data_IF_113279541569
#
_entry.id   IF_113279541569
#
_cell.length_a   1.000
_cell.length_b   1.000
_cell.length_c   1.000
_cell.angle_alpha   90.00
_cell.angle_beta   90.00
_cell.angle_gamma   90.00
#
_symmetry.space_group_name_H-M   'P 1'
#
loop_
_entity.id
_entity.type
_entity.pdbx_description
1 polymer ?
#
# COMPACT_ATOMS: atom_id res chain seq x y z
N UNK A 1 8.61 -22.28 -43.11
CA UNK A 1 8.26 -20.92 -43.09
C UNK A 1 6.40 -20.69 -41.96
N UNK A 2 6.63 -20.78 -40.80
CA UNK A 2 5.42 -20.72 -40.42
C UNK A 2 4.80 -19.19 -39.82
N UNK A 3 3.23 -19.01 -41.00
CA UNK A 3 3.12 -17.51 -40.70
C UNK A 3 2.02 -17.43 -39.53
N UNK A 4 2.04 -16.36 -38.11
CA UNK A 4 1.24 -16.43 -37.69
C UNK A 4 -0.02 -15.99 -37.73
N UNK A 5 -1.04 -15.74 -38.58
CA UNK A 5 -1.88 -14.64 -38.75
C UNK A 5 -2.26 -14.21 -37.91
N UNK A 6 -2.21 -13.17 -36.70
CA UNK A 6 -2.93 -12.46 -35.85
C UNK A 6 -3.91 -11.74 -36.48
N UNK A 7 -4.83 -12.19 -36.56
CA UNK A 7 -6.26 -11.21 -37.38
C UNK A 7 -7.18 -10.23 -36.38
N UNK A 8 -6.76 -10.47 -34.64
CA UNK A 8 -7.25 -10.14 -33.73
C UNK A 8 -6.87 -9.63 -32.41
N UNK A 9 -7.03 -8.79 -31.97
CA UNK A 9 -6.25 -8.66 -30.62
C UNK A 9 -6.76 -9.61 -29.70
N UNK A 10 -5.89 -10.24 -28.83
CA UNK A 10 -6.55 -11.27 -28.02
C UNK A 10 -6.89 -10.92 -26.89
N UNK A 11 -8.02 -10.78 -26.05
CA UNK A 11 -8.66 -10.20 -25.10
C UNK A 11 -8.29 -10.76 -24.16
N UNK A 12 -8.09 -9.80 -23.08
CA UNK A 12 -7.00 -9.99 -21.74
C UNK A 12 -7.95 -9.85 -20.26
N UNK A 13 -8.59 -10.62 -19.48
CA UNK A 13 -8.76 -9.85 -18.09
C UNK A 13 -7.83 -10.07 -16.77
N UNK A 14 -7.43 -8.93 -16.05
CA UNK A 14 -6.90 -8.80 -14.90
C UNK A 14 -7.53 -9.15 -13.83
N UNK A 15 -6.93 -9.70 -12.47
CA UNK A 15 -7.06 -9.67 -11.21
C UNK A 15 -6.43 -10.17 -10.36
N UNK A 16 -6.35 -9.31 -9.44
CA UNK A 16 -5.20 -9.01 -8.16
C UNK A 16 -5.47 -9.57 -7.05
N UNK A 17 -5.19 -10.77 -6.13
CA UNK A 17 -5.32 -11.35 -5.59
C UNK A 17 -4.95 -11.01 -4.07
N UNK A 18 -4.89 -10.50 -3.06
CA UNK A 18 -4.04 -10.48 -2.06
C UNK A 18 -4.37 -11.15 -0.78
N UNK A 19 -2.83 -11.94 -0.05
CA UNK A 19 -2.99 -13.16 0.75
C UNK A 19 -2.22 -12.41 2.21
N UNK A 20 -2.88 -12.92 3.40
CA UNK A 20 -2.50 -12.11 4.63
C UNK A 20 -0.85 -13.40 4.48
N UNK A 21 0.24 -12.79 4.77
CA UNK A 21 1.32 -14.13 4.89
C UNK A 21 2.03 -13.59 6.44
N UNK A 22 2.39 -14.97 7.12
CA UNK A 22 3.53 -15.20 8.09
C UNK A 22 4.91 -15.63 7.06
N UNK A 23 5.83 -16.19 8.18
CA UNK A 23 7.24 -16.51 7.85
C UNK A 23 7.09 -17.41 7.51
N UNK A 24 6.15 -18.64 7.26
CA UNK A 24 5.84 -19.82 7.03
C UNK A 24 4.68 -20.37 5.84
N UNK A 25 3.56 -19.61 5.87
CA UNK A 25 2.41 -19.67 5.67
C UNK A 25 1.65 -18.31 4.67
N UNK A 26 0.80 -18.73 3.84
CA UNK A 26 -0.26 -17.58 3.56
C UNK A 26 -1.83 -18.13 3.92
N UNK A 27 -2.41 -16.57 4.31
CA UNK A 27 -3.84 -17.03 5.06
C UNK A 27 -4.41 -17.44 3.38
N UNK A 28 -6.31 -17.21 3.40
CA UNK A 28 -6.78 -16.92 2.32
C UNK A 28 -6.71 -15.49 1.84
N UNK A 29 -7.45 -15.43 0.64
CA UNK A 29 -7.96 -14.06 0.15
C UNK A 29 -8.21 -13.07 0.75
N UNK A 30 -7.72 -11.63 1.16
CA UNK A 30 -8.36 -10.77 2.23
C UNK A 30 -9.80 -10.73 1.13
N UNK A 31 -10.95 -10.11 1.74
CA UNK A 31 -11.88 -9.79 0.85
C UNK A 31 -11.37 -7.76 1.42
N UNK A 32 -10.81 -7.41 -0.08
CA UNK A 32 -10.84 -5.90 0.22
C UNK A 32 -12.21 -5.16 0.12
N UNK A 33 -12.66 -4.36 0.49
CA UNK A 33 -13.67 -3.16 0.32
C UNK A 33 -13.93 -3.18 -1.32
N UNK A 34 -15.60 -2.57 -1.39
CA UNK A 34 -15.60 -2.84 -3.32
C UNK A 34 -14.97 -1.71 -3.67
N UNK A 35 -14.33 -0.09 -2.73
CA UNK A 35 -13.44 0.84 -3.47
C UNK A 35 -12.00 0.45 -4.28
N UNK A 36 -11.42 -0.87 -3.51
CA UNK A 36 -10.74 -1.61 -4.21
C UNK A 36 -10.87 -2.20 -5.13
N UNK A 37 -10.25 -1.42 -6.41
CA UNK A 37 -10.29 -1.93 -7.98
C UNK A 37 -9.59 -3.20 -8.23
N UNK A 38 -9.75 -4.42 -8.20
CA UNK A 38 -8.46 -5.87 -8.44
C UNK A 38 -8.73 -5.76 -10.09
N UNK A 39 -9.06 -5.14 -10.80
CA UNK A 39 -9.38 -6.05 -12.17
C UNK A 39 -8.57 -5.15 -13.34
N UNK A 40 -7.72 -4.24 -12.60
CA UNK A 40 -7.28 -3.51 -13.26
C UNK A 40 -5.25 -4.31 -13.40
N UNK A 41 -4.49 -3.76 -14.47
CA UNK A 41 -3.28 -4.03 -14.63
C UNK A 41 -2.27 -3.77 -13.70
N UNK A 42 -2.90 -2.30 -12.85
CA UNK A 42 -2.40 -1.47 -11.65
C UNK A 42 -3.30 -1.95 -10.31
N UNK A 43 -2.91 -1.98 -8.89
CA UNK A 43 -3.25 -2.49 -7.85
C UNK A 43 -3.14 -0.90 -7.44
N UNK A 44 -4.05 -0.02 -7.10
CA UNK A 44 -4.18 1.01 -6.08
C UNK A 44 -4.80 0.78 -4.82
N UNK A 45 -3.77 0.58 -3.30
CA UNK A 45 -4.68 0.54 -2.56
C UNK A 45 -4.19 1.74 -1.35
N UNK A 46 -5.54 2.15 -1.23
CA UNK A 46 -5.78 3.47 -0.36
C UNK A 46 -4.99 3.22 0.95
N UNK A 47 -4.77 3.98 1.73
CA UNK A 47 -3.71 4.38 3.03
C UNK A 47 -4.56 3.48 4.02
N UNK A 48 -4.38 3.10 4.85
CA UNK A 48 -4.70 2.33 6.27
C UNK A 48 -5.87 1.37 5.66
N UNK A 49 -5.44 0.71 4.44
CA UNK A 49 -6.21 -0.52 3.92
C UNK A 49 -5.84 -1.80 4.53
N UNK A 50 -4.80 -2.11 4.92
CA UNK A 50 -4.28 -3.43 5.12
C UNK A 50 -2.98 -3.13 6.48
N UNK A 51 -3.37 -3.57 7.54
CA UNK A 51 -2.64 -3.83 8.51
C UNK A 51 -1.29 -4.07 8.51
N UNK A 52 -0.44 -4.01 9.24
CA UNK A 52 0.91 -4.04 9.55
C UNK A 52 1.17 -5.88 9.34
N UNK A 53 1.85 -5.92 8.03
CA UNK A 53 1.68 -7.65 8.26
C UNK A 53 2.64 -7.93 7.12
N UNK A 54 3.51 -8.80 6.32
CA UNK A 54 3.58 -9.15 5.12
C UNK A 54 2.50 -9.93 4.38
N UNK A 55 2.14 -9.27 3.39
CA UNK A 55 1.15 -9.56 2.11
C UNK A 55 1.81 -10.50 0.65
N UNK A 56 1.11 -11.45 -0.01
CA UNK A 56 1.22 -12.25 -0.75
C UNK A 56 0.19 -11.20 -1.88
N UNK A 57 1.32 -10.98 -3.01
CA UNK A 57 0.18 -9.61 -4.07
C UNK A 57 0.31 -10.78 -5.26
N UNK A 58 -0.95 -11.73 -5.78
CA UNK A 58 -0.68 -11.82 -7.18
C UNK A 58 -1.77 -11.85 -8.28
N UNK A 59 -0.94 -11.43 -9.53
CA UNK A 59 -1.99 -11.03 -10.87
C UNK A 59 -2.09 -11.74 -11.78
N UNK A 60 -3.40 -12.52 -11.65
CA UNK A 60 -3.68 -13.21 -12.45
C UNK A 60 -4.26 -13.01 -14.22
N UNK A 61 -3.81 -13.17 -15.08
CA UNK A 61 -4.19 -13.06 -16.48
C UNK A 61 -4.68 -13.74 -17.16
N UNK A 62 -6.16 -13.87 -17.19
CA UNK A 62 -6.72 -15.03 -18.12
C UNK A 62 -7.47 -14.46 -19.39
N UNK A 63 -7.17 -14.70 -20.27
CA UNK A 63 -7.62 -14.80 -22.26
C UNK A 63 -9.11 -14.66 -21.97
N UNK A 64 -9.64 -14.31 -22.21
CA UNK A 64 -11.09 -14.51 -22.29
C UNK A 64 -11.95 -15.08 -23.53
N UNK A 65 -11.21 -15.62 -24.45
CA UNK A 65 -11.75 -16.85 -25.81
C UNK A 65 -11.22 -18.22 -25.31
N UNK A 66 -10.34 -18.06 -24.53
CA UNK A 66 -9.42 -19.22 -23.83
C UNK A 66 -9.39 -19.12 -22.34
N UNK A 67 -10.75 -19.35 -21.23
CA UNK A 67 -10.71 -18.91 -20.39
C UNK A 67 -9.66 -19.88 -19.55
N UNK A 68 -9.07 -20.86 -19.79
CA UNK A 68 -8.61 -22.19 -19.45
C UNK A 68 -7.14 -21.33 -19.44
N UNK A 69 -6.94 -20.38 -20.32
CA UNK A 69 -4.99 -19.85 -20.45
C UNK A 69 -5.14 -18.77 -19.74
N UNK A 70 -4.13 -19.24 -18.41
CA UNK A 70 -4.16 -18.01 -17.55
C UNK A 70 -2.68 -18.25 -17.29
N UNK A 71 -2.04 -17.20 -16.99
CA UNK A 71 -0.44 -16.51 -16.18
C UNK A 71 -0.76 -16.08 -14.98
N UNK A 72 0.01 -16.64 -14.03
CA UNK A 72 0.29 -15.56 -12.87
C UNK A 72 1.75 -15.63 -12.35
N UNK A 73 1.26 -14.07 -11.46
CA UNK A 73 2.58 -13.96 -11.00
C UNK A 73 2.62 -13.09 -9.58
N UNK A 74 3.53 -13.32 -8.56
CA UNK A 74 3.36 -13.27 -7.26
C UNK A 74 4.49 -11.98 -6.97
N UNK A 75 4.07 -11.61 -5.72
CA UNK A 75 5.61 -10.86 -5.26
C UNK A 75 4.90 -10.39 -3.78
N UNK A 76 5.78 -10.59 -2.82
CA UNK A 76 5.43 -10.09 -1.58
C UNK A 76 6.01 -8.61 -1.09
N UNK A 77 5.31 -8.33 -0.30
CA UNK A 77 5.34 -7.05 0.30
C UNK A 77 5.19 -6.78 1.52
N UNK A 78 5.76 -6.05 2.39
CA UNK A 78 5.83 -6.09 4.02
C UNK A 78 4.91 -4.32 4.28
N UNK A 79 4.18 -4.12 4.89
CA UNK A 79 3.29 -2.95 5.57
C UNK A 79 4.18 -3.06 7.08
N UNK A 80 5.07 -2.07 7.39
CA UNK A 80 5.58 -1.96 8.32
C UNK A 80 5.10 -0.24 8.98
N UNK A 81 5.22 -0.06 10.09
CA UNK A 81 5.25 1.22 11.06
C UNK A 81 6.04 1.72 9.89
N UNK A 82 5.62 3.35 9.79
CA UNK A 82 6.94 4.32 9.49
C UNK A 82 7.36 4.68 11.01
N UNK A 83 8.97 5.07 10.71
CA UNK A 83 9.82 5.34 12.32
C UNK A 83 8.86 7.11 12.23
N UNK A 84 8.70 7.52 11.37
CA UNK A 84 7.80 9.09 11.44
C UNK A 84 7.17 9.27 12.58
N UNK A 85 8.15 10.14 13.69
CA UNK A 85 7.14 10.57 14.72
C UNK A 85 7.13 12.43 14.91
N UNK A 86 5.57 12.39 14.85
CA UNK A 86 5.41 13.82 14.77
C UNK A 86 5.35 13.99 16.19
N UNK A 87 5.77 15.43 16.36
CA UNK A 87 6.34 16.19 17.64
C UNK A 87 5.83 17.82 17.35
N UNK A 88 4.17 17.83 17.51
CA UNK A 88 3.82 19.21 17.88
C UNK A 88 4.91 20.46 18.55
N UNK A 89 5.71 19.79 19.45
CA UNK A 89 6.15 20.54 20.51
C UNK A 89 7.63 20.06 20.84
N UNK A 90 8.76 20.54 21.60
CA UNK A 90 9.69 20.21 21.68
C UNK A 90 9.82 18.92 23.30
N UNK A 91 10.33 17.96 23.05
CA UNK A 91 9.85 16.77 23.36
C UNK A 91 8.43 15.77 23.44
N UNK A 92 7.96 16.35 22.50
CA UNK A 92 6.74 15.71 22.12
C UNK A 92 5.62 15.86 23.68
N UNK A 93 5.56 16.93 24.66
CA UNK A 93 4.86 17.15 25.81
C UNK A 93 4.84 18.91 25.58
N UNK A 94 3.97 18.94 25.53
CA UNK A 94 3.36 20.64 25.83
C UNK A 94 3.35 21.23 27.22
N UNK A 95 4.85 21.96 27.36
CA UNK A 95 5.07 22.48 28.43
C UNK A 95 3.95 23.53 28.88
N UNK A 96 3.03 23.39 28.87
CA UNK A 96 1.90 24.57 29.60
C UNK A 96 2.31 24.48 30.97
N UNK A 97 3.09 25.00 31.69
CA UNK A 97 3.73 24.59 33.19
C UNK A 97 2.70 25.62 33.95
N UNK A 98 1.42 26.42 33.44
CA UNK A 98 0.38 27.03 33.86
C UNK A 98 0.04 28.42 33.63
N UNK A 99 -1.40 28.59 33.55
CA UNK A 99 -1.47 29.94 32.91
C UNK A 99 -2.55 30.36 31.92
N UNK A 100 -3.55 30.81 32.25
CA UNK A 100 -4.80 30.90 31.15
C UNK A 100 -3.76 32.29 30.49
N UNK A 101 -4.57 32.48 29.15
CA UNK A 101 -3.53 33.66 28.14
C UNK A 101 -2.30 32.81 27.54
N UNK A 102 -1.78 31.75 27.59
CA UNK A 102 -0.09 31.63 27.14
C UNK A 102 -0.80 30.95 25.18
N UNK A 103 0.25 31.45 24.65
CA UNK A 103 0.04 31.23 23.12
C UNK A 103 0.91 29.86 23.24
N UNK A 104 0.22 28.58 23.15
CA UNK A 104 0.83 27.30 22.19
C UNK A 104 1.47 27.39 21.02
N UNK A 105 2.78 27.26 20.71
CA UNK A 105 3.63 27.65 19.54
C UNK A 105 3.65 26.04 19.12
N UNK A 106 2.79 25.44 18.43
CA UNK A 106 3.37 24.02 17.10
C UNK A 106 4.52 24.72 16.13
N UNK A 107 5.39 23.86 16.45
CA UNK A 107 6.51 23.77 15.47
C UNK A 107 6.62 22.26 15.44
N UNK A 108 6.12 21.69 14.28
CA UNK A 108 6.04 20.17 14.11
C UNK A 108 7.50 20.33 13.33
N UNK A 109 8.09 20.85 12.28
CA UNK A 109 8.72 21.16 11.42
C UNK A 109 10.09 20.74 12.07
N UNK A 110 10.44 21.30 13.18
CA UNK A 110 11.28 21.20 13.96
C UNK A 110 11.78 19.99 15.06
N UNK A 111 10.67 19.57 15.60
CA UNK A 111 10.50 18.93 16.63
C UNK A 111 10.13 16.71 15.77
N UNK A 112 9.68 17.21 15.46
CA UNK A 112 8.95 15.50 14.42
C UNK A 112 9.91 15.50 13.35
N UNK A 113 10.71 13.88 13.37
CA UNK A 113 11.74 13.35 12.63
C UNK A 113 10.80 12.76 11.50
N UNK A 114 11.12 12.51 9.83
CA UNK A 114 11.00 11.61 9.19
C UNK A 114 12.35 10.62 9.23
N UNK A 115 12.68 9.81 8.96
CA UNK A 115 13.82 8.61 8.90
C UNK A 115 14.12 8.69 7.25
N UNK A 116 13.28 9.21 6.54
CA UNK A 116 13.49 8.91 5.28
C UNK A 116 13.88 10.48 4.31
N UNK A 117 13.94 11.32 5.24
CA UNK A 117 14.19 12.89 4.73
C UNK A 117 15.21 13.42 5.89
N UNK A 118 15.67 14.52 5.91
CA UNK A 118 16.68 15.04 6.76
C UNK A 118 15.95 16.40 7.33
N UNK A 119 14.49 17.08 6.87
CA UNK A 119 13.63 17.59 6.86
C UNK A 119 12.26 17.23 7.12
N UNK A 120 11.40 17.68 7.99
CA UNK A 120 10.05 17.30 7.85
C UNK A 120 9.54 18.27 7.35
N UNK A 121 8.51 18.37 6.04
CA UNK A 121 8.21 18.75 5.94
C UNK A 121 7.13 19.13 6.45
N UNK A 122 6.67 19.98 7.08
CA UNK A 122 5.01 20.49 7.43
C UNK A 122 4.29 21.25 7.16
N UNK A 123 4.22 21.61 5.57
CA UNK A 123 3.49 22.56 4.28
C UNK A 123 2.57 21.85 4.32
#
# INVERSE_FOLDING_TARGET
MIQFNCDGSLSTTTKWTIKNCTSTSCSFAIVLNEKVMTTFSELYIPSRTLDYGVYQLTLTVTMIDSPNLKASSSVYVRITATGITANLVQLGTSMITRGDQQDLLLDPGTFSVDPDENTFDAT
#
